data_IF_117809491007
#
_entry.id   IF_117809491007
#
_cell.length_a   1.000
_cell.length_b   1.000
_cell.length_c   1.000
_cell.angle_alpha   90.00
_cell.angle_beta   90.00
_cell.angle_gamma   90.00
#
_symmetry.space_group_name_H-M   'P 1'
#
loop_
_entity.id
_entity.type
_entity.pdbx_description
1 polymer ?
#
# COMPACT_ATOMS: atom_id res chain seq x y z
N UNK A 1 -4.51 -19.29 -14.54
CA UNK A 1 -4.68 -18.30 -14.78
C UNK A 1 -3.82 -17.33 -14.12
N UNK A 2 -2.64 -16.42 -15.02
CA UNK A 2 -2.19 -15.70 -14.31
C UNK A 2 -2.84 -14.50 -13.00
N UNK A 3 -2.51 -14.39 -11.76
CA UNK A 3 -3.55 -13.31 -10.75
C UNK A 3 -2.51 -12.13 -11.28
N UNK A 4 -4.15 -11.15 -11.44
CA UNK A 4 -3.05 -9.29 -11.44
C UNK A 4 -3.74 -8.65 -10.81
N UNK A 5 -2.44 -8.12 -10.31
CA UNK A 5 -3.13 -6.77 -9.42
C UNK A 5 -2.34 -5.25 -9.42
N UNK A 6 -3.02 -4.77 -9.16
CA UNK A 6 -2.72 -3.25 -9.00
C UNK A 6 -2.42 -2.97 -7.92
N UNK A 7 -0.93 -2.62 -6.95
CA UNK A 7 -1.05 -1.84 -6.36
C UNK A 7 -0.53 -0.13 -6.23
N UNK A 8 -1.47 0.08 -5.05
CA UNK A 8 -1.73 1.73 -4.85
C UNK A 8 -0.51 2.21 -3.29
N UNK A 9 0.60 2.90 -3.86
CA UNK A 9 1.13 3.40 -3.11
C UNK A 9 1.05 5.02 -2.69
N UNK A 10 -0.06 5.60 -2.14
CA UNK A 10 0.30 7.02 -1.54
C UNK A 10 1.70 7.10 -1.08
N UNK A 11 2.19 8.01 -1.35
CA UNK A 11 2.90 8.61 -0.84
C UNK A 11 3.40 10.03 -0.81
N UNK A 12 4.54 10.73 -0.13
CA UNK A 12 4.40 12.02 0.65
C UNK A 12 6.04 12.03 1.06
N UNK A 13 6.99 12.68 0.78
CA UNK A 13 8.42 12.26 1.04
C UNK A 13 8.72 10.92 1.57
N UNK A 14 8.94 10.01 0.32
CA UNK A 14 9.11 8.39 0.21
C UNK A 14 10.29 8.08 -0.70
N UNK A 15 10.99 9.53 -0.62
CA UNK A 15 12.02 8.63 -2.02
C UNK A 15 12.87 7.84 -1.39
N UNK A 16 13.64 7.61 -0.84
CA UNK A 16 14.45 6.85 -0.02
C UNK A 16 13.61 5.05 0.14
N UNK A 17 12.11 5.10 0.82
CA UNK A 17 11.60 4.16 0.71
C UNK A 17 11.39 3.03 -0.31
N UNK A 18 11.13 4.04 -1.78
CA UNK A 18 10.70 3.50 -3.20
C UNK A 18 11.66 2.75 -3.82
N UNK A 19 13.04 2.23 -3.61
CA UNK A 19 13.61 1.57 -4.36
C UNK A 19 13.63 0.42 -2.94
N UNK A 20 13.36 0.76 -1.95
CA UNK A 20 13.31 -1.00 -1.23
C UNK A 20 12.08 -1.82 -1.11
N UNK A 21 11.17 -0.99 -1.42
CA UNK A 21 9.74 -1.24 -1.57
C UNK A 21 9.57 -2.11 -2.98
N UNK A 22 10.10 -1.38 -3.80
CA UNK A 22 10.01 -1.99 -5.71
C UNK A 22 10.78 -3.13 -5.58
N UNK A 23 12.03 -3.19 -4.74
CA UNK A 23 12.37 -4.79 -4.74
C UNK A 23 12.19 -5.69 -3.93
N UNK A 24 11.41 -5.36 -2.47
CA UNK A 24 10.82 -6.53 -2.18
C UNK A 24 9.28 -6.98 -2.92
N UNK A 25 8.54 -6.07 -3.65
CA UNK A 25 7.34 -6.01 -4.11
C UNK A 25 7.80 -7.18 -5.04
N UNK A 26 8.64 -6.79 -6.04
CA UNK A 26 9.50 -7.79 -7.48
C UNK A 26 9.35 -9.03 -6.40
N UNK A 27 10.83 -9.25 -5.87
CA UNK A 27 10.77 -10.05 -4.98
C UNK A 27 10.13 -11.01 -4.64
N UNK A 28 8.96 -10.79 -3.87
CA UNK A 28 7.66 -11.41 -3.71
C UNK A 28 6.98 -11.49 -4.74
N UNK A 29 6.96 -10.88 -5.80
CA UNK A 29 5.45 -11.16 -6.60
C UNK A 29 5.99 -11.76 -8.09
N UNK A 30 7.10 -11.10 -8.18
CA UNK A 30 7.89 -11.53 -9.99
C UNK A 30 7.52 -13.51 -10.23
N UNK A 31 7.35 -13.79 -11.30
CA UNK A 31 7.13 -15.26 -11.77
C UNK A 31 5.93 -15.52 -11.55
N UNK A 32 4.94 -15.20 -10.03
CA UNK A 32 3.79 -15.64 -9.96
C UNK A 32 2.62 -14.73 -9.98
N UNK A 33 3.04 -13.64 -9.96
CA UNK A 33 1.62 -12.38 -10.09
C UNK A 33 2.20 -11.64 -11.15
N UNK A 34 1.09 -11.20 -12.00
CA UNK A 34 1.86 -10.32 -13.18
C UNK A 34 0.77 -8.60 -11.97
N UNK A 35 1.97 -7.82 -12.13
CA UNK A 35 1.44 -6.64 -11.51
C UNK A 35 1.70 -5.07 -11.73
N UNK A 36 1.11 -4.18 -11.17
CA UNK A 36 1.24 -2.90 -11.66
C UNK A 36 1.79 -2.12 -10.00
N UNK A 37 2.42 -1.70 -10.18
CA UNK A 37 3.07 -0.60 -9.17
C UNK A 37 2.91 0.91 -9.75
N UNK A 38 1.51 1.57 -8.70
CA UNK A 38 1.00 2.91 -8.93
C UNK A 38 1.30 3.67 -7.99
N UNK A 39 2.41 4.60 -7.95
CA UNK A 39 2.61 5.42 -7.05
C UNK A 39 1.83 6.68 -7.23
N UNK A 40 1.23 6.79 -6.28
CA UNK A 40 0.39 8.12 -6.40
C UNK A 40 0.99 9.35 -5.56
N UNK A 41 1.80 10.12 -5.75
CA UNK A 41 2.57 10.92 -5.11
C UNK A 41 2.10 12.86 -4.81
N UNK A 42 1.87 12.94 -3.90
CA UNK A 42 1.18 14.46 -3.39
C UNK A 42 2.35 15.40 -3.74
N UNK A 43 3.03 15.75 -4.79
CA UNK A 43 3.66 16.68 -5.26
C UNK A 43 4.94 16.82 -3.78
N UNK A 44 5.35 15.68 -3.68
CA UNK A 44 6.56 15.39 -2.59
C UNK A 44 8.01 16.89 -2.97
N UNK A 45 8.33 17.37 -2.28
CA UNK A 45 9.54 18.55 -2.47
C UNK A 45 10.74 17.65 -2.46
N UNK A 46 10.91 16.13 -1.92
CA UNK A 46 12.48 15.40 -2.40
C UNK A 46 12.07 15.43 -3.78
N UNK A 47 13.15 13.95 -3.93
CA UNK A 47 13.32 13.48 -5.42
C UNK A 47 12.70 12.12 -5.78
N UNK A 48 11.55 12.45 -4.80
CA UNK A 48 10.42 11.30 -5.48
C UNK A 48 10.07 11.00 -6.88
N UNK A 49 9.70 11.96 -7.74
CA UNK A 49 9.55 12.04 -8.91
C UNK A 49 10.60 11.23 -9.95
N UNK A 50 12.02 11.86 -9.77
CA UNK A 50 12.79 11.22 -10.08
C UNK A 50 13.92 9.61 -9.66
N UNK A 51 13.36 9.32 -8.22
CA UNK A 51 12.94 7.91 -7.98
C UNK A 51 12.24 7.27 -9.01
N UNK A 52 11.04 7.66 -8.68
CA UNK A 52 10.10 6.58 -9.62
C UNK A 52 10.13 6.49 -11.09
N UNK A 53 11.27 7.79 -12.21
CA UNK A 53 11.15 7.60 -12.89
C UNK A 53 12.35 6.56 -13.55
N UNK A 54 13.46 6.47 -12.09
CA UNK A 54 14.65 5.28 -12.24
C UNK A 54 13.80 3.92 -12.14
N UNK A 55 12.94 4.14 -10.97
CA UNK A 55 12.76 2.56 -10.59
C UNK A 55 12.20 1.74 -12.02
N UNK A 56 10.72 3.10 -12.75
CA UNK A 56 10.24 2.25 -14.24
C UNK A 56 10.63 1.80 -14.71
N UNK A 57 12.29 1.95 -15.13
CA UNK A 57 12.94 1.14 -16.50
C UNK A 57 12.83 -0.19 -15.89
N UNK A 58 12.93 -0.79 -14.75
CA UNK A 58 13.27 -2.37 -13.75
C UNK A 58 11.70 -2.37 -13.42
N UNK A 59 10.75 -1.81 -13.07
CA UNK A 59 9.96 -2.33 -12.35
C UNK A 59 8.49 -2.20 -13.14
N UNK A 60 7.40 -2.82 -12.99
CA UNK A 60 6.14 -2.46 -13.44
C UNK A 60 5.55 -1.15 -12.74
N UNK A 61 6.33 -0.02 -12.73
CA UNK A 61 5.70 0.79 -12.11
C UNK A 61 4.98 2.47 -12.58
N UNK A 62 4.21 2.65 -12.20
CA UNK A 62 3.79 4.33 -12.92
C UNK A 62 3.62 5.72 -11.61
N UNK A 63 4.14 6.41 -11.92
CA UNK A 63 4.10 7.76 -10.95
C UNK A 63 3.29 8.32 -11.79
N UNK A 64 1.67 8.83 -10.71
CA UNK A 64 0.87 9.75 -10.81
C UNK A 64 1.39 10.89 -9.75
N UNK A 65 0.88 11.80 -10.48
CA UNK A 65 0.88 13.42 -9.44
C UNK A 65 -0.61 14.14 -9.84
N UNK A 66 -0.98 14.27 -8.74
CA UNK A 66 -2.46 14.90 -9.33
C UNK A 66 -2.07 16.27 -8.33
N UNK A 67 -2.64 17.27 -9.43
CA UNK A 67 -1.87 18.19 -9.03
C UNK A 67 -3.42 19.40 -8.85
N UNK A 68 -3.33 20.55 -8.00
CA UNK A 68 -4.66 21.83 -7.58
C UNK A 68 -5.58 21.06 -7.07
N UNK A 69 -4.99 20.10 -5.46
CA UNK A 69 -5.99 19.90 -5.05
C UNK A 69 -4.58 19.85 -3.37
N UNK A 70 -5.14 19.85 -2.48
CA UNK A 70 -4.75 19.87 -0.94
C UNK A 70 -3.98 18.24 -1.38
N UNK A 71 -2.91 18.28 -0.49
CA UNK A 71 -2.61 16.69 -0.09
C UNK A 71 -3.33 15.98 0.69
N UNK A 72 -3.87 14.48 0.43
CA UNK A 72 -4.94 14.16 0.95
C UNK A 72 -4.40 12.41 0.90
N UNK A 73 -4.02 11.91 1.82
CA UNK A 73 -3.91 10.29 1.28
C UNK A 73 -5.32 9.68 1.13
N UNK A 74 -6.02 9.56 1.72
CA UNK A 74 -7.62 9.42 1.04
C UNK A 74 -8.26 9.79 -0.19
N UNK A 75 -7.31 10.48 -0.83
CA UNK A 75 -8.06 10.92 -2.33
C UNK A 75 -7.13 10.43 -3.13
N UNK A 76 -5.71 10.68 -2.51
CA UNK A 76 -4.27 9.83 -3.23
C UNK A 76 -4.74 8.49 -3.40
N UNK A 77 -5.11 7.46 -2.78
CA UNK A 77 -5.82 6.21 -2.76
C UNK A 77 -6.91 5.98 -3.80
N UNK A 78 -7.89 7.16 -3.53
CA UNK A 78 -8.90 7.00 -4.63
C UNK A 78 -8.61 6.92 -6.08
N UNK A 79 -7.34 8.07 -6.50
CA UNK A 79 -7.07 8.43 -7.87
C UNK A 79 -6.36 7.27 -7.95
N UNK A 80 -5.48 6.22 -7.18
CA UNK A 80 -4.68 5.20 -7.80
C UNK A 80 -5.91 3.66 -7.74
N UNK A 81 -7.09 3.83 -7.57
CA UNK A 81 -8.20 2.93 -7.81
C UNK A 81 -8.15 3.41 -9.15
N UNK A 82 -8.79 4.82 -8.96
CA UNK A 82 -9.40 4.59 -10.31
C UNK A 82 -8.57 4.82 -11.36
N UNK A 83 -7.43 4.30 -11.72
CA UNK A 83 -6.35 4.11 -12.29
C UNK A 83 -6.00 2.84 -12.48
N UNK A 84 -6.12 2.06 -11.54
CA UNK A 84 -6.11 0.56 -11.63
C UNK A 84 -6.60 -0.18 -12.69
N UNK A 85 -5.37 -0.77 -13.29
CA UNK A 85 -5.65 -1.32 -14.90
C UNK A 85 -6.26 -3.04 -14.43
N UNK A 86 -6.51 -3.44 -13.29
CA UNK A 86 -6.32 -4.63 -13.06
C UNK A 86 -7.99 -4.80 -11.45
N UNK A 87 -8.70 -5.61 -11.81
CA UNK A 87 -9.77 -6.03 -10.78
C UNK A 87 -9.28 -6.36 -9.62
N UNK A 88 -8.21 -6.62 -9.03
CA UNK A 88 -7.93 -6.89 -7.80
C UNK A 88 -6.88 -5.62 -7.60
N UNK A 89 -7.14 -4.88 -6.54
CA UNK A 89 -6.48 -3.96 -5.97
C UNK A 89 -6.03 -3.71 -4.27
N UNK A 90 -4.67 -3.47 -4.58
CA UNK A 90 -4.16 -4.00 -2.76
C UNK A 90 -3.78 -2.21 -2.18
N UNK A 91 -4.29 -1.75 -1.26
CA UNK A 91 -3.66 -0.18 -1.15
C UNK A 91 -2.66 -0.61 -0.11
N UNK A 92 -1.39 0.03 0.13
CA UNK A 92 -0.46 0.12 1.04
C UNK A 92 0.47 0.92 1.21
N UNK A 93 1.11 1.12 2.48
CA UNK A 93 1.88 2.05 2.90
C UNK A 93 3.17 2.22 1.88
N UNK A 94 4.56 3.23 1.70
CA UNK A 94 5.74 3.02 1.39
C UNK A 94 6.82 3.14 2.28
N UNK A 95 6.82 3.26 3.77
CA UNK A 95 7.79 2.61 4.68
C UNK A 95 8.08 1.43 5.10
N UNK A 96 7.47 0.28 4.42
CA UNK A 96 7.68 -0.92 4.36
C UNK A 96 6.99 -1.26 5.66
N UNK A 97 6.47 -0.84 6.65
CA UNK A 97 5.18 -0.88 7.72
C UNK A 97 4.36 -2.33 7.16
N UNK A 98 4.18 -2.10 6.20
CA UNK A 98 3.25 -3.16 5.80
C UNK A 98 4.20 -4.45 4.85
N UNK A 99 4.11 -5.68 5.10
CA UNK A 99 4.77 -6.74 4.63
C UNK A 99 4.65 -7.23 3.24
N UNK A 100 5.32 -6.73 2.13
CA UNK A 100 4.84 -7.49 0.78
C UNK A 100 4.65 -9.06 1.09
N UNK A 101 5.45 -9.75 1.45
CA UNK A 101 5.33 -11.10 1.57
C UNK A 101 4.06 -11.41 2.63
N UNK A 102 3.22 -10.82 2.74
CA UNK A 102 1.98 -11.08 3.33
C UNK A 102 0.87 -10.97 1.87
N UNK A 103 1.65 -10.51 0.98
CA UNK A 103 0.69 -10.32 -0.55
C UNK A 103 -0.17 -11.81 -1.07
N UNK A 104 0.95 -12.54 -1.08
CA UNK A 104 0.64 -13.62 -1.82
C UNK A 104 -0.59 -14.40 -0.90
N UNK A 105 -0.42 -14.79 0.45
CA UNK A 105 -1.05 -15.01 1.39
C UNK A 105 -2.80 -14.06 1.15
N UNK A 106 -2.68 -13.23 1.05
CA UNK A 106 -4.11 -12.41 0.91
C UNK A 106 -4.89 -12.79 -0.62
N UNK A 107 -3.85 -12.80 -1.66
CA UNK A 107 -4.94 -12.74 -2.52
C UNK A 107 -5.50 -14.48 -3.12
N UNK A 108 -4.48 -15.25 -1.95
CA UNK A 108 -5.08 -16.90 -1.55
C UNK A 108 -6.75 -16.46 -1.44
N UNK A 109 -6.67 -16.07 -0.36
CA UNK A 109 -7.98 -15.67 0.46
C UNK A 109 -8.94 -14.73 -0.22
N UNK A 110 -8.52 -13.86 -1.38
CA UNK A 110 -9.24 -13.44 -1.85
C UNK A 110 -9.97 -14.45 -3.31
N UNK A 111 -9.03 -15.49 -3.79
CA UNK A 111 -9.95 -16.42 -4.53
C UNK A 111 -10.72 -17.28 -3.93
N UNK A 112 -10.26 -17.47 -2.38
CA UNK A 112 -11.23 -18.00 -2.23
C UNK A 112 -12.81 -17.42 -2.14
N UNK A 113 -12.64 -16.31 -2.24
CA UNK A 113 -14.04 -15.33 -1.78
C UNK A 113 -13.97 -14.17 -2.72
N UNK A 114 -13.98 -13.96 -4.27
CA UNK A 114 -14.20 -13.03 -5.33
C UNK A 114 -14.79 -11.53 -4.64
N UNK A 115 -15.65 -12.01 -3.72
CA UNK A 115 -16.57 -10.36 -3.83
C UNK A 115 -16.30 -10.05 -2.24
N UNK A 116 -14.90 -11.34 -1.83
CA UNK A 116 -14.64 -9.96 -0.54
C UNK A 116 -13.32 -9.08 -0.33
N UNK A 117 -13.43 -8.62 0.83
CA UNK A 117 -12.39 -7.57 1.45
C UNK A 117 -11.34 -8.33 2.22
N UNK A 118 -10.49 -7.89 1.95
CA UNK A 118 -9.12 -8.53 2.52
C UNK A 118 -8.33 -7.73 3.34
N UNK A 119 -8.44 -7.43 4.85
CA UNK A 119 -7.72 -6.90 5.08
C UNK A 119 -6.56 -7.18 6.24
N UNK A 120 -5.12 -6.57 6.14
CA UNK A 120 -4.19 -6.74 6.95
C UNK A 120 -4.36 -6.42 8.33
N UNK A 121 -4.64 -7.14 9.61
CA UNK A 121 -5.29 -6.72 10.83
C UNK A 121 -3.58 -7.27 11.97
N UNK A 122 -3.35 -6.68 12.39
CA UNK A 122 -2.48 -6.57 13.40
C UNK A 122 -2.94 -6.91 14.95
N UNK A 123 -4.26 -6.63 15.00
CA UNK A 123 -5.25 -7.25 16.18
C UNK A 123 -5.87 -8.74 15.87
N UNK A 124 -5.52 -9.45 14.85
CA UNK A 124 -5.97 -11.34 15.19
C UNK A 124 -4.76 -12.08 15.34
N UNK A 125 -5.83 -13.12 15.57
CA UNK A 125 -4.47 -14.25 15.98
C UNK A 125 -3.27 -14.20 14.97
N UNK A 126 -1.98 -14.38 15.23
CA UNK A 126 -1.21 -14.24 14.98
C UNK A 126 -0.69 -12.80 14.11
N UNK A 127 -1.78 -11.53 14.47
CA UNK A 127 -0.84 -10.37 13.95
C UNK A 127 0.04 -9.93 15.13
N UNK A 128 1.31 -9.31 14.63
CA UNK A 128 2.16 -8.46 15.66
C UNK A 128 2.25 -6.49 15.29
N UNK A 129 2.96 -6.24 16.05
CA UNK A 129 3.44 -5.22 16.02
C UNK A 129 5.30 -5.32 15.94
N UNK A 130 5.61 -3.72 15.58
CA UNK A 130 7.32 -3.94 15.22
C UNK A 130 7.35 -3.65 17.34
N UNK A 131 8.93 -4.21 17.44
CA UNK A 131 9.30 -4.90 18.88
C UNK A 131 9.50 -3.36 19.34
N UNK A 132 9.50 -2.08 18.82
CA UNK A 132 9.57 -0.89 19.18
C UNK A 132 8.31 0.13 19.33
N UNK A 133 7.11 -0.40 19.62
CA UNK A 133 5.97 -0.09 20.17
C UNK A 133 6.34 0.40 21.46
N UNK A 134 6.14 1.60 21.91
CA UNK A 134 6.18 2.17 23.23
C UNK A 134 4.45 1.57 23.93
N UNK A 135 4.29 0.96 24.95
CA UNK A 135 2.58 0.66 25.49
C UNK A 135 1.51 2.28 25.48
N UNK A 136 2.65 2.69 25.17
CA UNK A 136 1.65 4.52 24.94
C UNK A 136 0.99 4.83 23.74
N UNK A 137 1.89 3.80 22.97
CA UNK A 137 1.20 3.94 21.45
C UNK A 137 0.52 3.32 21.07
N UNK A 138 0.27 2.11 21.62
CA UNK A 138 -0.60 1.15 21.56
C UNK A 138 -2.38 1.56 22.61
N UNK A 139 -1.78 2.46 23.40
CA UNK A 139 -3.21 2.59 24.25
C UNK A 139 -3.66 3.95 23.79
N UNK A 140 -3.06 4.45 23.02
CA UNK A 140 -3.65 5.76 22.10
C UNK A 140 -4.42 5.03 20.73
N UNK A 141 -4.15 3.89 20.07
CA UNK A 141 -4.61 3.67 18.75
C UNK A 141 -5.79 3.24 19.50
N UNK A 142 -5.99 2.01 20.83
CA UNK A 142 -7.19 1.62 20.82
C UNK A 142 -8.10 2.69 21.39
N UNK A 143 -7.69 3.68 22.30
CA UNK A 143 -8.58 4.80 22.76
C UNK A 143 -9.25 5.12 21.64
N UNK A 144 -8.22 5.49 20.22
CA UNK A 144 -8.67 6.02 19.22
C UNK A 144 -10.14 5.46 18.20
N UNK A 145 -9.73 4.13 18.25
CA UNK A 145 -10.80 3.31 18.12
C UNK A 145 -12.25 3.12 18.44
N UNK A 146 -12.03 3.14 19.66
CA UNK A 146 -12.83 3.21 20.20
C UNK A 146 -13.93 3.95 20.60
N UNK A 147 -13.39 5.59 20.72
CA UNK A 147 -13.76 6.52 20.44
C UNK A 147 -14.40 6.92 18.59
N UNK A 148 -14.05 6.36 18.30
CA UNK A 148 -14.49 6.42 16.18
C UNK A 148 -15.54 5.48 16.02
N UNK A 149 -15.76 4.78 16.84
CA UNK A 149 -17.15 3.44 16.79
C UNK A 149 -18.13 3.63 16.78
N UNK A 150 -18.93 4.83 17.71
CA UNK A 150 -20.11 5.32 17.74
C UNK A 150 -20.16 6.07 16.74
N UNK A 151 -19.05 7.35 15.57
CA UNK A 151 -19.27 7.73 14.88
C UNK A 151 -19.62 6.92 13.49
N UNK A 152 -19.14 5.51 12.84
CA UNK A 152 -19.18 4.79 11.86
C UNK A 152 -20.46 3.71 11.54
N UNK A 153 -21.72 4.45 12.04
CA UNK A 153 -22.53 4.03 11.66
C UNK A 153 -23.26 3.70 10.34
#
# INVERSE_FOLDING_TARGET
MSLMLSIVVPTYKEAENLPLLAEALHRELNGQVIYELLIVDDLSPDNTAEVCASLAEQYPLKLIQPAGRPRDLSLSVIDGIGLAGYDRVLVMDADLSHPPAKIPQMLAELDQAPDAFVVGSRYVQGGSFDREWSLWRFLNSHFATLLARPLTH
#
